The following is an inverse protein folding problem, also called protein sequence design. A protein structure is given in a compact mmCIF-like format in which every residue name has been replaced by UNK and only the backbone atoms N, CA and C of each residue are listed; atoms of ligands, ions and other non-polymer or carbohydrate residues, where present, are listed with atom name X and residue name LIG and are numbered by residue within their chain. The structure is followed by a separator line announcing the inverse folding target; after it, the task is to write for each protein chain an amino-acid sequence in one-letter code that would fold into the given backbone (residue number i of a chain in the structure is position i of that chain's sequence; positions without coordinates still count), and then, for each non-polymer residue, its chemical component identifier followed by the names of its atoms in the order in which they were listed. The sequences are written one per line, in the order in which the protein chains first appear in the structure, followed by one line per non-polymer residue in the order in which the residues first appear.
data_IF_021078236307
#
_entry.id   IF_021078236307
#
_cell.length_a   1.000
_cell.length_b   1.000
_cell.length_c   1.000
_cell.angle_alpha   90.00
_cell.angle_beta   90.00
_cell.angle_gamma   90.00
#
_symmetry.space_group_name_H-M   'P 1'
#
loop_
_entity.id
_entity.type
_entity.pdbx_description
1 polymer ?
#
# COMPACT_ATOMS: atom_id res chain seq x y z
N UNK A 1 8.47 -12.57 -26.33
CA UNK A 1 7.66 -14.17 -25.92
C UNK A 1 6.25 -13.54 -27.01
N UNK A 2 5.96 -14.26 -27.77
CA UNK A 2 4.11 -13.70 -27.99
C UNK A 2 3.19 -14.54 -27.35
N UNK A 3 1.96 -14.16 -27.30
CA UNK A 3 0.74 -14.74 -26.78
C UNK A 3 0.66 -16.14 -27.09
N UNK A 4 0.99 -16.20 -28.33
CA UNK A 4 0.53 -17.98 -29.01
C UNK A 4 1.55 -18.75 -28.38
N UNK A 5 2.89 -18.13 -27.71
CA UNK A 5 4.09 -19.28 -27.56
C UNK A 5 3.49 -19.74 -26.43
N UNK A 6 2.56 -19.10 -25.65
CA UNK A 6 2.51 -19.06 -23.95
C UNK A 6 1.43 -20.86 -23.68
N UNK A 7 2.26 -21.83 -22.54
CA UNK A 7 1.49 -22.52 -22.04
C UNK A 7 -0.02 -22.20 -21.76
N UNK A 8 -1.18 -23.24 -21.49
CA UNK A 8 -2.16 -22.24 -20.99
C UNK A 8 -2.17 -22.62 -19.27
N UNK A 9 -1.63 -22.47 -18.92
CA UNK A 9 -0.80 -22.62 -17.54
C UNK A 9 -0.22 -20.85 -17.49
N UNK A 10 0.97 -20.92 -18.09
CA UNK A 10 1.52 -19.70 -17.76
C UNK A 10 0.30 -18.35 -18.26
N UNK A 11 -0.49 -18.69 -19.20
CA UNK A 11 -1.31 -17.78 -19.96
C UNK A 11 -2.89 -17.60 -18.41
N UNK A 12 -3.06 -18.72 -17.81
CA UNK A 12 -3.50 -18.77 -16.80
C UNK A 12 -3.09 -17.49 -15.45
N UNK A 13 -2.07 -17.65 -15.32
CA UNK A 13 -1.32 -17.00 -14.20
C UNK A 13 -1.31 -15.37 -14.63
N UNK A 14 -0.70 -15.34 -15.97
CA UNK A 14 -0.79 -14.01 -16.64
C UNK A 14 -2.36 -13.30 -15.93
N UNK A 15 -3.12 -14.07 -16.44
CA UNK A 15 -5.16 -13.75 -16.32
C UNK A 15 -5.54 -13.52 -14.73
N UNK A 16 -4.59 -14.18 -14.18
CA UNK A 16 -4.93 -14.20 -12.43
C UNK A 16 -4.28 -12.91 -11.87
N UNK A 17 -3.34 -12.85 -12.23
CA UNK A 17 -2.06 -11.69 -11.64
C UNK A 17 -2.84 -10.51 -11.91
N UNK A 18 -3.30 -10.09 -13.69
CA UNK A 18 -4.06 -8.99 -13.93
C UNK A 18 -5.29 -9.13 -13.47
N UNK A 19 -5.99 -9.51 -13.07
CA UNK A 19 -7.41 -10.00 -12.40
C UNK A 19 -7.78 -9.22 -10.87
N UNK A 20 -6.06 -10.06 -10.36
CA UNK A 20 -6.08 -9.44 -8.72
C UNK A 20 -5.52 -8.05 -8.90
N UNK A 21 -4.99 -7.55 -9.91
CA UNK A 21 -4.65 -6.08 -9.37
C UNK A 21 -5.66 -5.52 -10.16
N UNK A 22 -6.48 -5.86 -10.60
CA UNK A 22 -8.17 -4.85 -11.11
C UNK A 22 -8.73 -4.54 -9.76
N UNK A 23 -8.59 -6.14 -9.05
CA UNK A 23 -9.83 -6.36 -8.13
C UNK A 23 -9.00 -5.14 -7.07
N UNK A 24 -7.32 -5.45 -6.66
CA UNK A 24 -7.27 -4.10 -5.97
C UNK A 24 -7.23 -2.50 -6.24
N UNK A 25 -7.33 -2.11 -7.31
CA UNK A 25 -7.51 -0.58 -7.91
C UNK A 25 -8.86 -0.60 -7.71
N UNK A 26 -9.81 -1.68 -7.40
CA UNK A 26 -11.15 -1.20 -7.62
C UNK A 26 -11.86 -1.16 -6.52
N UNK A 27 -10.55 -1.37 -4.94
CA UNK A 27 -11.60 -2.21 -3.43
C UNK A 27 -10.12 -0.74 -2.81
N UNK A 28 -9.10 -0.43 -3.51
CA UNK A 28 -8.59 0.63 -2.84
C UNK A 28 -8.28 1.84 -3.57
N UNK A 29 -8.60 2.96 -3.69
CA UNK A 29 -8.71 4.02 -4.37
C UNK A 29 -7.58 4.74 -4.22
N UNK A 30 -6.78 4.58 -3.42
CA UNK A 30 -5.27 5.09 -3.58
C UNK A 30 -4.27 3.72 -4.26
N UNK A 31 -4.90 2.94 -4.68
CA UNK A 31 -3.97 1.80 -5.28
C UNK A 31 -3.08 2.30 -6.01
N UNK A 32 -1.59 2.54 -5.97
CA UNK A 32 -0.85 2.79 -7.10
C UNK A 32 -0.22 4.16 -7.42
N UNK A 33 -0.76 5.04 -6.37
CA UNK A 33 -0.59 6.45 -5.87
C UNK A 33 0.55 6.36 -5.13
N UNK A 34 1.08 7.14 -5.49
CA UNK A 34 2.48 7.76 -4.26
C UNK A 34 1.45 9.09 -3.55
N UNK A 35 2.61 8.25 -2.19
CA UNK A 35 2.28 9.75 -0.97
C UNK A 35 2.55 11.01 -1.36
N UNK A 36 1.67 11.72 -0.92
CA UNK A 36 2.03 13.50 -0.90
C UNK A 36 3.21 14.02 -0.70
N UNK A 37 3.80 15.31 -1.13
CA UNK A 37 5.09 15.63 -0.30
C UNK A 37 4.80 16.00 0.87
N UNK A 38 3.91 16.49 1.02
CA UNK A 38 3.66 17.14 2.19
C UNK A 38 3.47 16.30 3.33
N UNK A 39 2.83 14.83 2.84
CA UNK A 39 2.74 13.72 3.83
C UNK A 39 4.35 13.29 4.16
N UNK A 40 5.25 12.46 3.19
CA UNK A 40 6.37 12.40 3.10
C UNK A 40 7.70 13.32 3.47
N UNK A 41 7.15 14.79 3.62
CA UNK A 41 7.70 15.26 4.78
C UNK A 41 7.96 15.09 6.43
N UNK A 42 6.41 15.09 6.45
CA UNK A 42 6.09 15.05 7.68
C UNK A 42 6.62 13.52 8.22
N UNK A 43 6.68 12.52 7.49
CA UNK A 43 7.08 11.24 7.87
C UNK A 43 8.54 11.45 7.91
N UNK A 44 9.48 11.62 7.36
CA UNK A 44 10.56 11.81 7.15
C UNK A 44 11.33 12.64 8.61
N UNK A 45 10.16 13.53 8.46
CA UNK A 45 10.65 14.32 10.27
C UNK A 45 10.04 13.54 11.22
N UNK A 46 9.19 12.59 11.34
CA UNK A 46 8.83 11.73 12.58
C UNK A 46 10.08 10.56 12.48
N UNK A 47 10.19 10.17 11.33
CA UNK A 47 11.35 8.95 11.48
C UNK A 47 12.70 9.22 12.17
N UNK A 48 12.95 10.54 11.74
CA UNK A 48 14.21 11.12 12.14
C UNK A 48 14.41 11.72 13.43
N UNK A 49 13.07 11.79 14.10
CA UNK A 49 12.88 12.68 15.27
C UNK A 49 13.74 11.37 16.51
N UNK A 50 13.64 11.66 17.56
CA UNK A 50 14.12 10.40 18.77
C UNK A 50 13.12 10.48 19.86
N UNK A 51 11.90 11.77 19.48
CA UNK A 51 10.93 11.98 20.19
C UNK A 51 9.97 10.38 20.35
N UNK A 52 9.39 10.33 21.23
CA UNK A 52 8.60 8.52 21.37
C UNK A 52 7.58 9.04 22.54
N UNK A 53 6.53 8.80 21.94
CA UNK A 53 5.14 8.69 23.16
C UNK A 53 4.32 6.96 23.35
N UNK A 54 4.14 6.99 24.26
CA UNK A 54 3.66 5.59 24.99
C UNK A 54 2.67 5.33 24.24
N UNK A 55 2.13 3.92 23.72
CA UNK A 55 0.89 2.96 23.08
C UNK A 55 -0.28 3.41 24.07
N UNK A 56 0.17 4.18 25.25
CA UNK A 56 -1.38 4.52 26.57
C UNK A 56 -1.11 5.69 26.31
N UNK A 57 -0.34 6.53 25.98
CA UNK A 57 -0.70 7.82 25.97
C UNK A 57 -1.04 8.66 24.93
N UNK A 58 -0.86 7.91 23.61
CA UNK A 58 -1.85 7.74 22.56
C UNK A 58 -3.00 7.22 22.50
N UNK A 59 -3.63 6.14 23.31
CA UNK A 59 -4.93 6.17 23.57
C UNK A 59 -5.57 7.07 24.59
N UNK A 60 -4.81 7.64 25.38
CA UNK A 60 -5.40 8.84 26.06
C UNK A 60 -5.76 9.91 25.19
N UNK A 61 -4.90 9.88 24.30
CA UNK A 61 -4.88 11.26 23.53
C UNK A 61 -6.02 11.30 22.34
N UNK A 62 -6.37 10.11 21.64
CA UNK A 62 -7.29 9.57 20.92
C UNK A 62 -8.35 9.30 21.47
N UNK A 63 -8.85 9.58 23.32
CA UNK A 63 -9.89 9.36 23.77
C UNK A 63 -10.61 7.71 23.53
N UNK A 64 -9.52 6.59 23.33
CA UNK A 64 -9.43 5.33 23.04
C UNK A 64 -9.19 4.09 24.61
N UNK A 65 -9.28 5.17 25.55
CA UNK A 65 -8.86 4.92 27.06
C UNK A 65 -9.82 4.88 27.96
#
# INVERSE_FOLDING_TARGET
MTVAELSKEEFKTIISEVVEEKIRQLLDPDYGLELREDFLLRLNKSASSKERISFDDVKKNLGLA
#
